data_IF_175339646718
#
_entry.id   IF_175339646718
#
_cell.length_a   1.000
_cell.length_b   1.000
_cell.length_c   1.000
_cell.angle_alpha   90.00
_cell.angle_beta   90.00
_cell.angle_gamma   90.00
#
_symmetry.space_group_name_H-M   'P 1'
#
loop_
_entity.id
_entity.type
_entity.pdbx_description
1 polymer ?
#
# COMPACT_ATOMS: atom_id res chain seq x y z
N UNK A 1 -9.67 -14.69 -0.53
CA UNK A 1 -8.88 -13.27 -1.31
C UNK A 1 -7.89 -12.31 -0.39
N UNK A 2 -6.99 -12.27 -0.67
CA UNK A 2 -6.22 -11.44 0.53
C UNK A 2 -6.44 -9.89 0.80
N UNK A 3 -6.25 -9.54 1.52
CA UNK A 3 -6.67 -8.07 1.87
C UNK A 3 -5.44 -7.87 2.82
N UNK A 4 -4.14 -7.10 2.61
CA UNK A 4 -2.90 -6.40 3.49
C UNK A 4 -3.56 -5.55 3.68
N UNK A 5 -3.91 -4.60 4.86
CA UNK A 5 -3.96 -3.58 5.87
C UNK A 5 -2.69 -3.06 6.15
N UNK A 6 -2.47 -1.56 6.04
CA UNK A 6 -1.24 -0.65 6.26
C UNK A 6 -1.98 0.76 7.03
N UNK A 7 -1.26 1.05 8.27
CA UNK A 7 -1.76 1.90 8.78
C UNK A 7 -0.19 3.04 8.90
N UNK A 8 -0.26 4.24 8.00
CA UNK A 8 0.91 5.67 8.10
C UNK A 8 0.42 6.39 8.57
N UNK A 9 1.20 7.29 9.95
CA UNK A 9 1.20 8.19 10.25
C UNK A 9 2.15 8.94 9.12
N UNK A 10 1.52 10.30 8.61
CA UNK A 10 2.79 10.64 7.70
C UNK A 10 2.87 12.47 8.07
N UNK A 11 3.98 12.68 7.71
CA UNK A 11 4.46 13.72 7.53
C UNK A 11 4.04 14.90 7.12
N UNK A 12 3.33 16.11 8.08
CA UNK A 12 2.52 17.08 7.24
C UNK A 12 2.89 17.63 6.42
N UNK A 13 4.38 17.73 5.64
CA UNK A 13 4.86 18.35 5.07
C UNK A 13 4.71 17.20 3.38
N UNK A 14 4.30 15.94 3.84
CA UNK A 14 4.72 14.88 2.74
C UNK A 14 3.02 14.33 2.25
N UNK A 15 1.91 14.91 3.05
CA UNK A 15 0.71 14.49 2.73
C UNK A 15 0.13 14.41 1.25
N UNK A 16 0.71 15.59 0.47
CA UNK A 16 0.50 15.01 -0.89
C UNK A 16 1.30 14.03 -1.91
N UNK A 17 2.52 14.12 -1.35
CA UNK A 17 3.48 13.38 -1.92
C UNK A 17 3.30 11.76 -1.67
N UNK A 18 2.59 12.03 -0.42
CA UNK A 18 2.26 10.51 0.17
C UNK A 18 0.71 10.12 -0.54
N UNK A 19 -0.11 10.69 -0.40
CA UNK A 19 -1.25 10.67 -1.65
C UNK A 19 -0.97 10.06 -2.82
N UNK A 20 -0.34 10.83 -3.66
CA UNK A 20 -0.15 10.45 -4.94
C UNK A 20 0.75 9.50 -5.34
N UNK A 21 1.26 8.67 -4.19
CA UNK A 21 2.19 7.45 -4.71
C UNK A 21 1.09 6.51 -3.96
N UNK A 22 0.17 6.53 -3.25
CA UNK A 22 -0.52 5.27 -2.70
C UNK A 22 -1.83 5.33 -3.42
N UNK A 23 -2.37 6.38 -4.12
CA UNK A 23 -3.82 6.32 -4.49
C UNK A 23 -3.99 5.66 -5.83
N UNK A 24 -4.57 4.77 -6.34
CA UNK A 24 -5.32 3.84 -6.99
C UNK A 24 -4.74 4.10 -8.57
N UNK A 25 -4.20 5.13 -8.89
CA UNK A 25 -3.15 5.50 -9.95
C UNK A 25 -2.04 5.75 -9.88
N UNK A 26 -1.27 5.87 -8.40
CA UNK A 26 -0.44 5.59 -7.89
C UNK A 26 0.97 5.24 -8.21
N UNK A 27 1.87 5.40 -8.11
CA UNK A 27 3.36 4.33 -8.23
C UNK A 27 2.81 3.18 -7.46
N UNK A 28 2.82 2.99 -6.55
CA UNK A 28 2.48 1.50 -5.88
C UNK A 28 1.45 0.79 -6.80
N UNK A 29 0.51 1.10 -6.88
CA UNK A 29 -0.82 0.59 -7.93
C UNK A 29 -0.34 0.39 -9.55
N UNK A 30 0.25 1.23 -9.57
CA UNK A 30 1.04 1.17 -10.90
C UNK A 30 2.13 -0.20 -10.93
N UNK A 31 2.50 -0.36 -9.75
CA UNK A 31 3.35 -1.48 -9.98
C UNK A 31 3.09 -2.66 -9.93
N UNK A 32 1.74 -2.37 -8.88
CA UNK A 32 1.41 -3.99 -8.59
C UNK A 32 0.47 -4.31 -9.68
N UNK A 33 0.09 -3.74 -10.36
CA UNK A 33 -0.90 -3.97 -11.69
C UNK A 33 -0.08 -4.88 -12.85
N UNK A 34 1.28 -4.71 -12.84
CA UNK A 34 2.38 -5.76 -13.24
C UNK A 34 2.20 -7.15 -12.86
N UNK A 35 1.33 -7.32 -11.71
CA UNK A 35 0.54 -8.85 -11.46
C UNK A 35 -0.47 -9.04 -11.77
N UNK A 36 -1.02 -10.21 -12.83
CA UNK A 36 -2.31 -10.50 -13.08
C UNK A 36 -2.98 -10.40 -11.58
N UNK A 37 -2.45 -11.33 -10.33
CA UNK A 37 -2.99 -11.24 -8.99
C UNK A 37 -3.34 -9.93 -8.14
N UNK A 38 -3.13 -8.88 -8.81
CA UNK A 38 -3.44 -8.03 -8.45
C UNK A 38 -4.92 -7.35 -8.46
N UNK A 39 -5.73 -6.89 -7.77
CA UNK A 39 -6.95 -6.35 -7.87
C UNK A 39 -6.97 -5.05 -7.56
N UNK A 40 -6.99 -4.13 -6.53
CA UNK A 40 -7.17 -2.98 -6.47
C UNK A 40 -5.95 -2.46 -5.15
N UNK A 41 -5.96 -1.23 -5.09
CA UNK A 41 -5.25 -0.47 -3.88
C UNK A 41 -6.49 0.77 -3.83
N UNK A 42 -6.51 0.51 -2.36
CA UNK A 42 -7.47 1.54 -1.72
C UNK A 42 -6.73 2.46 -0.57
N UNK A 43 -6.59 3.63 -0.93
CA UNK A 43 -6.04 4.94 0.55
C UNK A 43 -7.61 5.49 0.86
N UNK A 44 -7.10 5.42 2.14
CA UNK A 44 -8.29 6.00 3.34
C UNK A 44 -7.25 6.93 3.54
N UNK A 45 -8.18 8.25 4.57
CA UNK A 45 -7.46 9.33 4.77
C UNK A 45 -8.84 9.21 6.36
N UNK A 46 -8.08 9.37 7.43
CA UNK A 46 -8.70 9.56 8.46
C UNK A 46 -9.44 11.04 8.70
N UNK A 47 -10.56 10.85 9.05
CA UNK A 47 -11.51 11.81 9.22
C UNK A 47 -11.26 12.72 10.63
N UNK A 48 -10.53 12.49 11.57
CA UNK A 48 -10.60 13.27 12.96
C UNK A 48 -8.81 13.00 13.13
N UNK A 49 -7.97 12.12 12.34
CA UNK A 49 -6.39 12.12 12.63
C UNK A 49 -6.09 12.59 11.16
N UNK A 50 -5.78 13.88 10.74
CA UNK A 50 -5.85 14.29 9.17
C UNK A 50 -4.23 13.76 8.43
N UNK A 51 -3.29 13.53 9.23
CA UNK A 51 -2.23 12.43 9.08
C UNK A 51 -2.17 11.08 9.27
N UNK A 52 -3.02 10.87 9.43
CA UNK A 52 -3.23 9.11 9.58
C UNK A 52 -3.97 9.03 8.19
N UNK A 53 -3.11 7.78 7.74
CA UNK A 53 -3.69 7.11 6.49
C UNK A 53 -3.72 5.41 6.22
N UNK A 54 -4.89 4.61 5.92
CA UNK A 54 -5.09 3.10 5.46
C UNK A 54 -4.79 3.30 4.16
N UNK A 55 -4.14 2.02 3.99
CA UNK A 55 -3.87 1.22 2.58
C UNK A 55 -4.64 -0.03 2.53
N UNK A 56 -4.97 -0.10 1.76
CA UNK A 56 -5.81 -1.87 1.79
C UNK A 56 -5.47 -2.11 0.16
N UNK A 57 -4.66 -2.68 0.34
CA UNK A 57 -4.32 -3.63 -1.28
C UNK A 57 -4.69 -5.00 -1.23
N UNK A 58 -5.66 -5.44 -2.12
CA UNK A 58 -6.13 -6.40 -2.39
C UNK A 58 -5.48 -7.35 -3.85
N UNK A 59 -5.57 -8.97 -3.07
CA UNK A 59 -4.83 -9.39 -4.01
C UNK A 59 -5.74 -10.98 -4.61
N UNK A 60 -5.57 -11.41 -5.39
CA UNK A 60 -6.68 -12.87 -5.48
C UNK A 60 -6.43 -13.84 -4.22
N UNK A 61 -5.10 -14.05 -4.37
CA UNK A 61 -4.54 -15.07 -3.22
C UNK A 61 -3.04 -14.46 -2.41
N UNK A 62 -2.87 -14.88 -1.32
CA UNK A 62 -1.61 -14.50 -0.76
C UNK A 62 0.05 -14.87 -1.33
N UNK A 63 0.05 -16.32 -2.61
CA UNK A 63 1.04 -16.92 -2.76
C UNK A 63 1.00 -15.86 -4.55
N UNK A 64 0.18 -14.56 -4.63
CA UNK A 64 -0.10 -14.31 -6.03
C UNK A 64 0.73 -12.54 -5.04
N UNK A 65 0.43 -12.27 -4.06
CA UNK A 65 1.03 -11.02 -3.67
C UNK A 65 2.80 -11.83 -3.69
N UNK A 66 2.91 -12.73 -2.46
CA UNK A 66 4.32 -13.29 -2.19
C UNK A 66 5.57 -13.54 -3.49
N UNK A 67 4.89 -14.06 -4.48
CA UNK A 67 5.29 -14.31 -6.09
C UNK A 67 5.88 -12.77 -6.49
N UNK A 68 4.53 -11.64 -6.57
CA UNK A 68 4.97 -10.84 -7.37
C UNK A 68 5.90 -10.03 -6.55
N UNK A 69 6.08 -9.96 -4.92
CA UNK A 69 6.93 -9.06 -4.37
C UNK A 69 8.20 -10.38 -4.60
N UNK A 70 8.39 -11.11 -4.81
CA UNK A 70 9.46 -12.27 -5.28
C UNK A 70 9.78 -11.90 -6.57
N UNK A 71 9.25 -10.90 -7.68
CA UNK A 71 9.77 -11.30 -8.97
C UNK A 71 9.59 -10.09 -8.92
N UNK A 72 9.28 -8.89 -8.71
CA UNK A 72 9.67 -7.72 -8.14
C UNK A 72 10.52 -6.58 -7.27
N UNK A 73 11.00 -7.73 -6.76
CA UNK A 73 11.95 -7.33 -5.41
C UNK A 73 12.71 -5.88 -5.36
N UNK A 74 13.72 -5.73 -6.08
CA UNK A 74 14.17 -4.53 -6.58
C UNK A 74 13.40 -3.12 -6.45
N UNK A 75 12.54 -3.65 -7.24
CA UNK A 75 11.50 -2.24 -7.41
C UNK A 75 10.96 -1.87 -6.01
N UNK A 76 9.66 -3.12 -5.59
CA UNK A 76 9.28 -2.97 -4.49
C UNK A 76 9.90 -2.14 -3.52
N UNK A 77 11.07 -2.81 -3.27
CA UNK A 77 12.03 -1.58 -2.13
C UNK A 77 12.57 -0.64 -2.55
N UNK A 78 13.18 0.20 -3.91
CA UNK A 78 12.80 1.02 -4.35
C UNK A 78 11.91 1.95 -3.78
N UNK A 79 10.96 1.90 -4.32
CA UNK A 79 9.84 2.22 -3.35
C UNK A 79 9.43 2.58 -2.23
N UNK A 80 10.06 1.38 -1.53
CA UNK A 80 9.41 1.48 -0.21
C UNK A 80 10.43 2.39 0.79
N UNK A 81 11.57 2.35 0.04
CA UNK A 81 12.85 3.22 0.46
C UNK A 81 12.55 4.94 0.28
N UNK A 82 11.34 5.14 -0.81
CA UNK A 82 10.70 6.51 -1.46
C UNK A 82 9.93 6.98 0.01
N UNK A 83 9.03 5.74 0.67
CA UNK A 83 7.70 5.93 1.32
C UNK A 83 8.45 6.33 2.46
N UNK A 84 9.15 5.52 3.29
CA UNK A 84 9.82 5.91 4.55
C UNK A 84 10.43 7.55 4.72
N UNK A 85 10.63 7.67 3.44
CA UNK A 85 11.14 9.39 3.80
C UNK A 85 9.35 10.51 4.14
N UNK A 86 8.67 9.83 3.83
CA UNK A 86 7.32 10.39 3.52
C UNK A 86 6.57 9.99 5.29
N UNK A 87 6.68 9.06 5.83
CA UNK A 87 6.36 8.70 6.90
C UNK A 87 6.75 9.00 8.30
N UNK A 88 6.43 9.28 9.53
CA UNK A 88 6.78 8.96 11.22
C UNK A 88 6.57 7.65 11.48
N UNK A 89 5.42 7.15 11.11
CA UNK A 89 5.37 5.54 11.44
C UNK A 89 4.46 4.96 10.54
N UNK A 90 4.82 3.93 10.06
CA UNK A 90 4.32 2.48 9.13
C UNK A 90 4.36 0.84 10.15
N UNK A 91 2.98 1.04 9.47
CA UNK A 91 2.71 -0.39 10.15
C UNK A 91 1.91 -1.47 9.41
N UNK A 92 2.23 -2.27 9.27
CA UNK A 92 1.23 -3.51 8.70
C UNK A 92 0.20 -4.19 10.10
N UNK A 93 -1.14 -3.44 9.72
CA UNK A 93 -2.29 -3.86 10.72
C UNK A 93 -2.77 -5.26 10.43
N UNK A 94 -2.32 -6.06 9.46
CA UNK A 94 -2.15 -7.64 9.13
C UNK A 94 -3.05 -7.84 7.64
N UNK A 95 -3.03 -9.03 7.52
CA UNK A 95 -3.62 -9.75 6.16
C UNK A 95 -5.04 -10.12 6.73
N UNK A 96 -5.93 -10.58 5.90
CA UNK A 96 -7.37 -10.14 5.64
C UNK A 96 -7.86 -10.80 4.96
N UNK A 97 -9.35 -12.25 5.05
CA UNK A 97 -9.72 -12.77 3.83
C UNK A 97 -10.83 -11.65 4.09
N UNK A 98 -11.82 -12.16 3.07
CA UNK A 98 -13.42 -11.75 3.19
C UNK A 98 -13.99 -12.84 3.73
N UNK A 99 -15.15 -12.84 4.70
CA UNK A 99 -16.04 -13.79 5.27
C UNK A 99 -17.35 -13.10 4.24
N UNK A 100 -18.01 -14.39 3.86
CA UNK A 100 -19.11 -13.78 2.91
C UNK A 100 -20.42 -14.84 3.72
#
# INVERSE_FOLDING_TARGET
MLVIVWEFVVKPERSEDFESLYREDGAWAELFRESPGFVSTTLMKDLKLPLRYMVADRWTSEEAFEEFKRSHAERYQALDLRCQRFTERETELGRFDFVH
#
